data_IF_688266914485
#
_entry.id   IF_688266914485
#
_cell.length_a   1.000
_cell.length_b   1.000
_cell.length_c   1.000
_cell.angle_alpha   90.00
_cell.angle_beta   90.00
_cell.angle_gamma   90.00
#
_symmetry.space_group_name_H-M   'P 1'
#
loop_
_entity.id
_entity.type
_entity.pdbx_description
1 polymer ?
#
# COMPACT_ATOMS: atom_id res chain seq x y z
N UNK A 1 -2.67 -22.92 -7.76
CA UNK A 1 -3.44 -21.76 -7.99
C UNK A 1 -3.08 -21.13 -7.11
N UNK A 2 -2.11 -21.60 -5.77
CA UNK A 2 -1.54 -20.44 -4.73
C UNK A 2 -0.89 -19.61 -5.14
N UNK A 3 0.32 -19.95 -6.14
CA UNK A 3 1.77 -18.94 -6.55
C UNK A 3 0.84 -17.80 -6.87
N UNK A 4 -0.10 -17.73 -7.81
CA UNK A 4 -0.73 -16.09 -8.52
C UNK A 4 -1.20 -15.70 -7.15
N UNK A 5 -2.13 -16.24 -5.80
CA UNK A 5 -2.54 -15.44 -5.18
C UNK A 5 -1.38 -14.57 -4.38
N UNK A 6 0.12 -15.44 -4.56
CA UNK A 6 1.30 -15.01 -3.54
C UNK A 6 1.32 -13.77 -4.68
N UNK A 7 1.92 -13.86 -5.71
CA UNK A 7 1.84 -12.52 -6.84
C UNK A 7 1.16 -11.41 -6.51
N UNK A 8 -0.17 -12.05 -6.89
CA UNK A 8 -1.05 -10.77 -6.67
C UNK A 8 -1.09 -9.85 -4.81
N UNK A 9 -1.32 -10.81 -4.07
CA UNK A 9 -0.67 -10.09 -2.67
C UNK A 9 0.32 -9.48 -2.65
N UNK A 10 1.48 -9.68 -3.58
CA UNK A 10 2.18 -8.60 -3.23
C UNK A 10 2.60 -7.19 -3.99
N UNK A 11 1.74 -7.67 -5.57
CA UNK A 11 1.04 -6.26 -5.92
C UNK A 11 0.87 -5.53 -5.07
N UNK A 12 -0.43 -5.96 -4.41
CA UNK A 12 -1.13 -5.19 -3.93
C UNK A 12 -0.46 -4.41 -2.81
N UNK A 13 0.26 -5.22 -2.09
CA UNK A 13 1.52 -4.33 -1.13
C UNK A 13 1.95 -3.36 -2.04
N UNK A 14 2.91 -3.50 -3.08
CA UNK A 14 3.38 -2.77 -4.14
C UNK A 14 2.69 -1.48 -4.43
N UNK A 15 1.50 -1.70 -4.53
CA UNK A 15 0.34 -0.31 -5.02
C UNK A 15 0.13 0.61 -3.83
N UNK A 16 0.15 -0.34 -2.69
CA UNK A 16 -0.37 0.66 -1.31
C UNK A 16 0.81 1.04 -0.84
N UNK A 17 1.94 0.87 -1.23
CA UNK A 17 3.20 1.30 -0.54
C UNK A 17 3.66 2.56 -1.52
N UNK A 18 3.31 2.80 -2.90
CA UNK A 18 3.75 3.19 -4.07
C UNK A 18 3.82 4.78 -3.90
N UNK A 19 2.91 5.31 -3.10
CA UNK A 19 2.88 6.78 -2.74
C UNK A 19 3.84 7.30 -2.00
N UNK A 20 4.73 6.07 -0.95
CA UNK A 20 5.59 6.36 -0.20
C UNK A 20 7.08 6.15 -0.94
N UNK A 21 7.18 5.74 -1.89
CA UNK A 21 7.66 5.15 -2.53
C UNK A 21 8.11 6.65 -3.63
N UNK A 22 7.20 7.11 -4.20
CA UNK A 22 7.18 8.30 -5.13
C UNK A 22 8.25 9.12 -4.66
N UNK A 23 7.87 9.54 -2.82
CA UNK A 23 8.84 10.80 -2.17
C UNK A 23 9.87 10.23 -2.08
N UNK A 24 10.31 8.81 -1.52
CA UNK A 24 11.84 8.90 -2.03
C UNK A 24 12.84 8.41 -3.35
N UNK A 25 12.10 8.29 -4.18
CA UNK A 25 12.44 8.27 -6.08
C UNK A 25 12.22 9.65 -6.11
N UNK A 26 11.70 10.18 -6.30
CA UNK A 26 10.81 11.91 -6.80
C UNK A 26 11.51 12.78 -5.99
N UNK A 27 12.81 13.47 -5.65
CA UNK A 27 12.70 14.67 -4.84
C UNK A 27 12.04 16.19 -5.00
N UNK A 28 11.22 16.21 -5.96
CA UNK A 28 10.40 17.23 -5.94
C UNK A 28 8.92 16.80 -6.37
N UNK A 29 8.54 15.22 -5.29
CA UNK A 29 6.97 14.79 -4.79
C UNK A 29 7.14 15.12 -3.43
N UNK A 30 6.23 15.29 -3.03
CA UNK A 30 5.67 15.53 -1.82
C UNK A 30 4.71 14.69 -1.11
N UNK A 31 4.70 14.12 -0.22
CA UNK A 31 3.30 13.06 0.64
C UNK A 31 1.97 13.28 0.33
N UNK A 32 2.33 14.60 0.59
CA UNK A 32 0.79 15.80 0.62
C UNK A 32 0.45 15.85 -1.17
N UNK A 33 1.05 16.26 -1.94
CA UNK A 33 0.82 16.28 -2.68
C UNK A 33 -0.10 15.04 -3.74
N UNK A 34 0.52 13.55 -3.26
CA UNK A 34 -0.34 12.08 -3.85
C UNK A 34 -0.84 11.60 -2.98
N UNK A 35 -1.20 11.91 -1.25
CA UNK A 35 -2.02 11.39 -0.45
C UNK A 35 -3.53 11.68 -0.55
N UNK A 36 -4.15 12.59 -1.46
CA UNK A 36 -5.15 12.82 -1.59
C UNK A 36 -5.93 12.31 -2.85
N UNK A 37 -5.07 11.61 -3.52
CA UNK A 37 -5.57 10.51 -4.44
C UNK A 37 -5.82 8.82 -3.94
N UNK A 38 -5.43 8.90 -2.81
CA UNK A 38 -5.51 7.92 -2.00
C UNK A 38 -6.21 7.88 -0.33
N UNK A 39 -6.71 9.44 -0.64
CA UNK A 39 -7.65 9.53 0.56
C UNK A 39 -9.37 9.78 0.40
N UNK A 40 -10.14 8.80 1.32
CA UNK A 40 -11.61 8.62 0.82
C UNK A 40 -12.03 9.04 2.48
N UNK A 41 -11.25 9.57 3.71
CA UNK A 41 -11.81 11.30 4.25
C UNK A 41 -12.51 9.99 5.19
N UNK A 42 -12.48 8.91 5.47
CA UNK A 42 -12.60 7.62 6.49
C UNK A 42 -11.96 7.26 7.23
N UNK A 43 -10.31 7.50 6.92
CA UNK A 43 -9.53 6.87 8.49
C UNK A 43 -8.31 6.87 7.59
N UNK A 44 -7.21 8.14 8.70
CA UNK A 44 -6.12 7.46 8.11
C UNK A 44 -5.16 7.37 9.56
N UNK A 45 -3.99 6.17 9.45
CA UNK A 45 -2.82 6.12 10.18
C UNK A 45 -1.44 6.42 9.80
N UNK A 46 -0.71 7.10 11.14
CA UNK A 46 0.35 7.44 10.91
C UNK A 46 0.81 6.10 11.90
N UNK A 47 2.43 5.97 9.82
CA UNK A 47 2.63 4.69 10.71
C UNK A 47 4.41 5.09 10.19
N UNK A 48 5.50 4.78 11.08
CA UNK A 48 6.84 4.94 10.98
C UNK A 48 7.19 6.77 10.24
N UNK A 49 6.41 7.58 10.52
CA UNK A 49 6.91 8.60 10.40
C UNK A 49 5.81 9.21 9.08
N UNK A 50 5.01 8.62 8.23
CA UNK A 50 4.33 8.54 7.42
C UNK A 50 2.88 8.26 7.08
N UNK A 51 1.78 9.18 6.67
CA UNK A 51 0.32 9.03 7.08
C UNK A 51 0.19 7.76 5.99
N UNK A 52 -0.99 6.75 6.30
CA UNK A 52 -1.30 6.09 5.57
C UNK A 52 -3.10 6.62 5.25
N UNK A 53 -3.39 6.45 4.22
CA UNK A 53 -4.86 6.29 3.28
C UNK A 53 -5.19 4.84 3.82
N UNK A 54 -6.62 5.10 4.33
CA UNK A 54 -7.59 3.92 3.95
C UNK A 54 -7.37 3.08 2.79
N UNK A 55 -7.04 3.55 1.50
CA UNK A 55 -6.88 3.05 0.57
C UNK A 55 -5.47 2.41 0.53
N UNK A 56 -4.62 3.11 1.11
CA UNK A 56 -2.67 2.50 1.35
C UNK A 56 -3.21 1.27 2.33
N UNK A 57 -4.18 1.05 3.57
CA UNK A 57 -3.92 0.03 4.18
C UNK A 57 -4.51 -1.00 3.87
N UNK A 58 -5.98 -0.63 3.44
CA UNK A 58 -6.50 -1.47 2.55
C UNK A 58 -5.70 -2.47 1.71
N UNK A 59 -4.93 -1.96 0.48
CA UNK A 59 -4.32 -2.30 -0.08
C UNK A 59 -2.84 -3.27 0.48
N UNK A 60 -2.38 -2.33 1.12
CA UNK A 60 -1.01 -2.72 2.06
C UNK A 60 -1.55 -4.54 2.83
N UNK A 61 -2.99 -3.99 3.72
CA UNK A 61 -3.15 -4.93 4.88
C UNK A 61 -3.54 -6.36 3.87
N UNK A 62 -4.66 -5.86 3.24
CA UNK A 62 -5.30 -7.30 2.06
C UNK A 62 -4.42 -7.74 0.95
N UNK A 63 -3.10 -7.26 0.46
CA UNK A 63 -2.32 -7.65 0.39
C UNK A 63 -1.72 -8.36 1.12
N UNK A 64 -1.06 -7.91 1.97
CA UNK A 64 -0.23 -9.07 3.05
C UNK A 64 -1.30 -10.58 3.13
N UNK A 65 -2.65 -10.46 3.67
CA UNK A 65 -3.37 -11.59 3.67
C UNK A 65 -3.19 -12.18 2.42
N UNK A 66 -3.41 -12.28 1.11
CA UNK A 66 -3.61 -12.31 -0.04
C UNK A 66 -2.03 -13.60 -0.26
N UNK A 67 -0.90 -12.17 0.12
CA UNK A 67 0.24 -13.07 -0.09
C UNK A 67 0.77 -14.49 0.96
N UNK A 68 0.44 -14.01 2.10
CA UNK A 68 0.59 -15.06 3.57
C UNK A 68 -0.37 -16.16 2.77
N UNK A 69 -1.79 -16.42 2.69
CA UNK A 69 -2.40 -17.03 2.04
C UNK A 69 -1.98 -18.55 1.05
N UNK A 70 -1.56 -17.54 -0.08
CA UNK A 70 -0.70 -18.15 -1.54
C UNK A 70 -0.12 -18.88 -1.03
N UNK A 71 1.12 -18.35 0.08
CA UNK A 71 2.17 -19.25 0.09
C UNK A 71 2.29 -19.89 1.17
N UNK A 72 1.00 -20.17 1.78
CA UNK A 72 0.76 -21.45 2.82
C UNK A 72 0.15 -22.37 2.33
N UNK A 73 -0.97 -22.05 1.09
CA UNK A 73 -1.72 -22.69 0.43
C UNK A 73 -0.56 -23.52 -0.80
#
# INVERSE_FOLDING_TARGET
MSKGLAILGLLLIIVGLLPIWAVFIESYVSLATVLPYFDQGIYSMDLAGYTFTEVMLGLTGFGALLFIIGLVK
#
